data_IF_849650730595
#
_entry.id   IF_849650730595
#
_cell.length_a   1.000
_cell.length_b   1.000
_cell.length_c   1.000
_cell.angle_alpha   90.00
_cell.angle_beta   90.00
_cell.angle_gamma   90.00
#
_symmetry.space_group_name_H-M   'P 1'
#
loop_
_entity.id
_entity.type
_entity.pdbx_description
1 polymer ?
#
# COMPACT_ATOMS: atom_id res chain seq x y z
N UNK A 1 1.95 -16.72 -3.15
CA UNK A 1 1.53 -15.97 -3.19
C UNK A 1 1.58 -14.31 -3.12
N UNK A 2 1.41 -13.84 -4.45
CA UNK A 2 2.11 -12.35 -4.60
C UNK A 2 1.31 -11.50 -4.03
N UNK A 3 1.65 -10.64 -3.00
CA UNK A 3 1.02 -9.33 -2.79
C UNK A 3 1.12 -8.21 -3.25
N UNK A 4 0.45 -7.45 -3.66
CA UNK A 4 1.36 -5.87 -3.76
C UNK A 4 0.81 -4.93 -2.45
N UNK A 5 1.45 -4.10 -2.34
CA UNK A 5 1.27 -3.18 -1.12
C UNK A 5 1.23 -1.52 -2.32
N UNK A 6 -0.14 -0.55 -2.19
CA UNK A 6 -0.64 0.56 -2.73
C UNK A 6 -0.56 1.66 -1.75
N UNK A 7 -0.11 2.52 -2.47
CA UNK A 7 0.49 3.92 -1.02
C UNK A 7 -0.16 4.85 -2.53
N UNK A 8 -0.81 5.94 -2.05
CA UNK A 8 -0.48 7.12 -1.83
C UNK A 8 -0.10 8.67 -1.36
N UNK A 9 0.79 9.34 -1.64
CA UNK A 9 0.58 10.43 -0.74
C UNK A 9 1.13 11.46 -1.43
N UNK A 10 1.06 12.83 -0.64
CA UNK A 10 1.38 14.17 -0.82
C UNK A 10 2.30 14.79 0.37
N UNK A 11 3.40 14.94 0.27
CA UNK A 11 4.37 15.72 1.09
C UNK A 11 4.29 14.60 2.74
N UNK A 12 4.72 13.50 2.03
CA UNK A 12 4.62 12.28 3.43
C UNK A 12 6.04 11.82 3.44
N UNK A 13 7.50 12.43 3.17
CA UNK A 13 8.60 12.44 3.31
C UNK A 13 8.81 11.61 4.78
N UNK A 14 8.76 11.84 5.29
CA UNK A 14 9.13 11.72 6.80
C UNK A 14 8.05 10.20 7.53
N UNK A 15 7.12 10.05 6.79
CA UNK A 15 6.27 8.58 6.89
C UNK A 15 6.93 8.05 6.43
N UNK A 16 6.96 8.16 4.75
CA UNK A 16 7.69 6.81 3.91
C UNK A 16 8.96 6.26 4.40
N UNK A 17 10.19 7.60 4.93
CA UNK A 17 11.11 6.75 5.41
C UNK A 17 11.16 5.89 6.17
N UNK A 18 9.97 5.78 7.41
CA UNK A 18 9.99 5.03 8.56
C UNK A 18 9.10 3.90 7.71
N UNK A 19 7.65 3.90 6.77
CA UNK A 19 7.34 2.87 6.51
C UNK A 19 8.05 1.91 5.74
N UNK A 20 8.37 2.53 4.39
CA UNK A 20 8.48 1.48 3.09
C UNK A 20 9.93 0.86 3.68
N UNK A 21 10.69 0.63 4.27
CA UNK A 21 11.39 -0.51 5.06
C UNK A 21 11.00 -1.84 5.64
N UNK A 22 9.81 -0.86 6.46
CA UNK A 22 9.16 -2.39 6.39
C UNK A 22 7.89 -2.88 5.96
N UNK A 23 8.06 -2.81 4.71
CA UNK A 23 7.44 -2.81 3.55
C UNK A 23 8.03 -3.93 2.38
N UNK A 24 9.48 -4.33 2.92
CA UNK A 24 9.81 -4.96 2.26
C UNK A 24 9.69 -6.54 2.00
N UNK A 25 8.51 -7.17 2.67
CA UNK A 25 7.75 -8.35 2.66
C UNK A 25 7.05 -8.52 1.45
N UNK A 26 6.24 -7.23 0.97
CA UNK A 26 5.82 -7.27 -0.12
C UNK A 26 6.61 -7.63 -1.62
N UNK A 27 5.60 -8.37 -2.36
CA UNK A 27 6.33 -8.81 -3.59
C UNK A 27 6.17 -7.41 -4.85
N UNK A 28 5.39 -6.54 -4.27
CA UNK A 28 5.77 -5.21 -5.19
C UNK A 28 5.19 -4.07 -4.10
N UNK A 29 6.02 -2.69 -4.00
CA UNK A 29 5.07 -1.73 -3.78
C UNK A 29 4.94 -0.48 -4.59
N UNK A 30 3.77 -0.43 -5.01
CA UNK A 30 3.67 0.58 -5.89
C UNK A 30 2.94 1.87 -5.35
N UNK A 31 3.71 3.41 -5.56
CA UNK A 31 3.43 4.70 -4.82
C UNK A 31 3.21 5.57 -5.55
N UNK A 32 2.34 6.31 -5.63
CA UNK A 32 1.75 7.24 -6.69
C UNK A 32 1.88 8.19 -6.05
N UNK A 33 2.66 9.12 -6.34
CA UNK A 33 3.37 10.94 -5.74
C UNK A 33 1.85 11.43 -6.41
N UNK A 34 1.48 12.38 -4.85
CA UNK A 34 0.21 13.15 -5.78
C UNK A 34 0.72 14.56 -5.33
N UNK A 35 1.83 14.77 -6.35
CA UNK A 35 2.14 16.85 -6.62
C UNK A 35 3.10 17.14 -5.31
N UNK A 36 4.07 15.86 -4.27
CA UNK A 36 4.86 16.34 -3.29
C UNK A 36 5.78 17.02 -3.97
N UNK A 37 6.03 17.98 -2.94
CA UNK A 37 7.37 19.88 -2.83
C UNK A 37 8.49 18.57 -2.22
N UNK A 38 8.50 17.72 -1.14
CA UNK A 38 9.45 17.09 -0.58
C UNK A 38 10.16 15.79 -1.68
N UNK A 39 10.82 15.53 -0.94
CA UNK A 39 11.53 14.20 -1.18
C UNK A 39 11.21 12.69 -1.05
N UNK A 40 9.63 12.98 -0.96
CA UNK A 40 8.71 11.57 -1.03
C UNK A 40 8.97 10.58 -2.08
N UNK A 41 9.13 11.59 -3.56
CA UNK A 41 9.16 10.53 -4.52
C UNK A 41 10.77 10.14 -4.86
N UNK A 42 11.61 11.00 -4.58
CA UNK A 42 12.76 10.34 -4.32
C UNK A 42 13.22 8.79 -3.02
N UNK A 43 12.34 9.44 -2.06
CA UNK A 43 12.74 7.65 -1.13
C UNK A 43 12.12 6.87 -1.75
N UNK A 44 10.57 7.12 -2.38
CA UNK A 44 9.86 6.02 -2.75
C UNK A 44 10.51 5.28 -3.76
N UNK A 45 11.71 6.02 -5.07
CA UNK A 45 12.54 5.11 -5.73
C UNK A 45 13.38 4.44 -4.89
N UNK A 46 14.21 4.91 -3.89
CA UNK A 46 15.21 4.51 -3.15
C UNK A 46 15.19 3.03 -2.62
N UNK A 47 13.41 2.96 -2.04
CA UNK A 47 13.17 1.91 -1.86
C UNK A 47 12.75 0.94 -2.45
N UNK A 48 12.56 1.37 -3.68
CA UNK A 48 12.29 0.22 -4.81
C UNK A 48 11.04 0.23 -5.15
N UNK A 49 10.09 1.08 -4.84
CA UNK A 49 9.19 0.71 -5.47
C UNK A 49 8.79 0.84 -6.57
N UNK A 50 7.67 0.70 -7.16
CA UNK A 50 7.03 1.15 -8.51
C UNK A 50 6.62 2.76 -8.47
N UNK A 51 7.19 3.67 -8.77
CA UNK A 51 6.74 5.32 -8.80
C UNK A 51 5.51 5.78 -10.44
N UNK A 52 4.76 6.12 -9.51
CA UNK A 52 4.30 7.22 -10.63
C UNK A 52 3.77 8.41 -10.07
N UNK A 53 3.56 9.46 -10.93
CA UNK A 53 3.38 11.29 -10.63
C UNK A 53 1.70 11.56 -11.09
N UNK A 54 0.71 12.19 -10.11
CA UNK A 54 -0.49 12.41 -10.77
C UNK A 54 -1.00 13.51 -9.84
N UNK A 55 -1.76 14.25 -10.32
CA UNK A 55 -2.57 15.51 -9.99
C UNK A 55 -3.05 15.05 -8.45
N UNK A 56 -2.84 15.99 -7.81
CA UNK A 56 -3.72 16.00 -6.36
C UNK A 56 -4.62 16.30 -6.03
N UNK A 57 -5.85 15.25 -5.85
CA UNK A 57 -7.15 15.15 -6.17
C UNK A 57 -8.21 15.41 -4.73
N UNK A 58 -8.75 16.36 -4.91
CA UNK A 58 -9.45 16.11 -3.47
C UNK A 58 -10.18 15.33 -3.25
N UNK A 59 -10.78 14.50 -4.51
CA UNK A 59 -11.24 12.90 -4.40
C UNK A 59 -10.19 12.07 -4.07
N UNK A 60 -10.07 11.45 -2.77
CA UNK A 60 -8.56 10.36 -2.76
C UNK A 60 -8.42 9.36 -3.29
N UNK A 61 -10.08 8.55 -4.08
CA UNK A 61 -10.38 7.35 -4.02
C UNK A 61 -9.66 7.24 -5.73
N UNK A 62 -9.90 8.69 -6.47
CA UNK A 62 -9.24 8.85 -7.51
C UNK A 62 -8.04 7.95 -7.82
N UNK A 63 -7.19 8.57 -7.23
CA UNK A 63 -5.86 8.12 -6.84
C UNK A 63 -5.35 6.81 -6.38
N UNK A 64 -6.19 6.70 -4.98
CA UNK A 64 -6.54 5.17 -4.73
C UNK A 64 -6.36 4.10 -5.71
N UNK A 65 -7.81 4.13 -6.69
CA UNK A 65 -7.71 3.49 -7.54
C UNK A 65 -6.86 3.74 -8.56
N UNK A 66 -6.36 4.21 -8.71
CA UNK A 66 -4.88 4.56 -9.97
C UNK A 66 -3.96 3.53 -9.64
N UNK A 67 -3.59 3.81 -8.65
CA UNK A 67 -2.60 3.19 -7.52
C UNK A 67 -2.64 1.36 -7.74
N UNK A 68 -3.76 0.92 -7.63
CA UNK A 68 -4.55 -0.43 -7.25
C UNK A 68 -4.42 -0.70 -8.66
N UNK A 69 -5.11 -0.03 -10.01
CA UNK A 69 -4.39 -0.61 -11.18
C UNK A 69 -2.92 -0.77 -11.59
N UNK A 70 -2.18 -0.04 -10.97
CA UNK A 70 -0.90 -0.60 -11.17
C UNK A 70 -0.01 -1.81 -10.62
N UNK A 71 -0.70 -1.81 -9.92
CA UNK A 71 -0.43 -3.72 -9.22
C UNK A 71 -0.72 -4.78 -9.96
N UNK A 72 0.03 -5.38 -9.59
CA UNK A 72 0.17 -6.68 -10.82
C UNK A 72 -0.14 -8.10 -9.34
N UNK A 73 0.11 -7.93 -8.46
CA UNK A 73 -0.13 -9.07 -7.41
C UNK A 73 -1.27 -9.82 -7.38
N UNK A 74 -1.62 -10.82 -7.07
CA UNK A 74 -3.08 -11.59 -6.49
C UNK A 74 -3.53 -11.16 -5.64
N UNK A 75 -2.80 -10.31 -4.92
CA UNK A 75 -3.52 -9.81 -3.33
C UNK A 75 -3.20 -8.28 -3.52
N UNK A 76 -4.61 -7.35 -2.71
CA UNK A 76 -3.60 -5.94 -3.44
C UNK A 76 -4.25 -5.53 -1.89
N UNK A 77 -3.01 -4.41 -0.88
CA UNK A 77 -3.01 -4.05 0.38
C UNK A 77 -2.73 -2.98 0.13
N UNK A 78 -3.22 -1.85 0.31
CA UNK A 78 -3.67 -0.21 0.18
C UNK A 78 -3.11 -0.03 2.07
N UNK A 79 -2.35 0.81 1.96
CA UNK A 79 -1.53 1.51 2.78
C UNK A 79 -1.25 2.81 2.68
N UNK A 80 -2.31 3.52 4.51
CA UNK A 80 -1.66 5.26 3.49
C UNK A 80 -0.31 5.29 4.63
N UNK A 81 0.43 6.12 4.46
CA UNK A 81 1.69 6.83 4.55
C UNK A 81 2.09 6.88 5.96
N UNK A 82 0.44 7.02 6.63
CA UNK A 82 1.25 7.56 8.03
C UNK A 82 0.64 6.31 9.08
N UNK A 83 0.42 5.02 8.08
CA UNK A 83 -0.29 4.28 9.17
C UNK A 83 1.28 3.19 9.18
N UNK A 84 1.23 2.12 10.61
CA UNK A 84 2.30 1.29 10.42
C UNK A 84 1.91 -0.17 11.22
N UNK A 85 2.38 -1.00 10.11
CA UNK A 85 1.85 -2.92 11.12
C UNK A 85 2.80 -3.24 11.23
N UNK A 86 2.34 -3.76 12.72
CA UNK A 86 2.89 -4.87 13.49
C UNK A 86 3.41 -5.88 12.91
N UNK A 87 4.86 -6.52 12.80
CA UNK A 87 5.41 -7.54 12.65
C UNK A 87 4.49 -8.79 12.86
N UNK A 88 3.70 -8.90 13.86
CA UNK A 88 2.75 -10.01 14.43
C UNK A 88 1.67 -10.11 12.90
N UNK A 89 0.96 -8.63 12.88
CA UNK A 89 -0.31 -8.03 12.01
C UNK A 89 0.49 -9.00 10.76
N UNK A 90 1.58 -8.70 10.29
CA UNK A 90 2.42 -8.91 8.38
C UNK A 90 2.44 -10.10 8.39
N UNK A 91 2.74 -11.26 9.67
CA UNK A 91 2.96 -12.34 9.18
C UNK A 91 1.49 -13.00 9.57
N UNK A 92 0.02 -12.76 9.59
CA UNK A 92 -0.75 -12.80 9.99
C UNK A 92 -1.73 -12.78 8.70
N UNK A 93 -1.19 -11.33 7.84
CA UNK A 93 -1.33 -11.04 6.44
C UNK A 93 -0.95 -12.33 5.65
N UNK A 94 0.54 -12.80 5.68
CA UNK A 94 1.17 -13.29 4.58
C UNK A 94 0.43 -14.92 4.54
N UNK A 95 -0.20 -15.47 6.11
CA UNK A 95 -0.55 -16.86 6.14
C UNK A 95 -2.23 -16.48 5.49
N UNK A 96 -2.84 -15.14 5.82
CA UNK A 96 -4.20 -15.18 5.39
C UNK A 96 -4.29 -15.35 3.86
N UNK A 97 -3.10 -14.75 3.06
CA UNK A 97 -3.66 -14.92 1.60
C UNK A 97 -3.42 -16.51 0.74
N UNK A 98 -2.43 -17.25 1.97
CA UNK A 98 -2.02 -18.96 1.76
C UNK A 98 -2.78 -19.60 1.23
N UNK A 99 -3.09 -20.02 0.27
CA UNK A 99 -4.32 -21.51 0.35
C UNK A 99 -5.64 -21.23 0.93
N UNK A 100 -5.97 -19.62 0.25
CA UNK A 100 -7.46 -19.44 1.00
C UNK A 100 -8.44 -19.54 -0.39
N UNK A 101 -9.82 -19.97 0.33
CA UNK A 101 -10.99 -20.07 -1.01
C UNK A 101 -11.46 -18.32 -1.05
N UNK A 102 -11.22 -17.42 0.21
CA UNK A 102 -11.79 -15.88 0.66
C UNK A 102 -10.88 -15.46 -0.94
N UNK A 103 -12.16 -14.22 -1.08
CA UNK A 103 -11.36 -13.31 -2.27
C UNK A 103 -10.87 -11.89 -1.79
N UNK A 104 -11.42 -11.70 -0.50
CA UNK A 104 -11.02 -10.68 0.71
C UNK A 104 -10.94 -10.38 1.76
N UNK A 105 -10.18 -10.36 2.52
CA UNK A 105 -10.17 -10.16 4.00
C UNK A 105 -10.05 -9.03 4.44
N UNK A 106 -10.67 -8.59 5.98
CA UNK A 106 -11.16 -7.28 6.46
C UNK A 106 -9.80 -6.98 7.49
N UNK A 107 -9.66 -6.04 7.67
CA UNK A 107 -7.80 -6.13 8.86
C UNK A 107 -8.90 -4.62 9.98
N UNK A 108 -9.32 -5.64 10.99
CA UNK A 108 -9.79 -4.49 12.04
C UNK A 108 -8.79 -3.56 12.63
N UNK A 109 -9.33 -2.95 12.52
CA UNK A 109 -9.06 -1.43 13.22
C UNK A 109 -8.42 -1.55 15.07
N UNK A 110 -7.67 -1.60 15.36
CA UNK A 110 -7.55 -1.32 16.35
C UNK A 110 -6.06 -0.52 17.10
N UNK A 111 -7.04 0.21 18.74
CA UNK A 111 -5.80 1.49 18.77
C UNK A 111 -5.21 2.41 17.41
N UNK A 112 -3.92 2.38 16.87
CA UNK A 112 -3.27 3.14 16.14
C UNK A 112 -3.48 2.14 14.32
N UNK A 113 -4.05 1.19 14.53
CA UNK A 113 -4.44 0.23 13.05
C UNK A 113 -5.45 0.53 12.35
N UNK A 114 -5.73 0.34 11.55
CA UNK A 114 -6.40 0.68 10.93
C UNK A 114 -7.37 -0.92 10.12
N UNK A 115 -8.70 -0.73 10.12
CA UNK A 115 -9.18 -1.52 8.90
C UNK A 115 -8.78 -1.41 7.56
N UNK A 116 -8.16 -2.20 6.94
CA UNK A 116 -7.93 -2.59 5.28
C UNK A 116 -8.67 -3.45 4.97
N UNK A 117 -9.35 -3.57 3.38
CA UNK A 117 -9.71 -4.93 2.75
C UNK A 117 -8.53 -5.12 2.12
N UNK A 118 -7.75 -6.30 2.24
CA UNK A 118 -7.30 -7.22 1.63
C UNK A 118 -8.00 -8.04 0.08
N UNK A 119 -7.75 -7.32 -0.72
CA UNK A 119 -8.30 -7.87 -1.97
C UNK A 119 -7.28 -8.90 -3.33
N UNK A 120 -8.36 -10.01 -3.07
CA UNK A 120 -7.58 -10.96 -4.35
C UNK A 120 -7.48 -10.14 -5.54
N UNK A 121 -6.18 -9.86 -6.50
CA UNK A 121 -6.50 -9.35 -7.81
C UNK A 121 -6.04 -8.05 -7.73
N UNK A 122 -6.49 -8.18 -9.26
CA UNK A 122 -6.50 -6.38 -9.44
C UNK A 122 -8.08 -6.36 -9.73
N UNK A 123 -8.95 -6.70 -9.08
CA UNK A 123 -10.60 -6.08 -9.33
C UNK A 123 -10.83 -5.67 -8.57
N UNK A 124 -10.02 -5.22 -7.51
CA UNK A 124 -10.51 -4.17 -6.86
C UNK A 124 -11.61 -3.36 -7.19
N UNK A 125 -12.73 -2.74 -6.24
CA UNK A 125 -13.94 -1.94 -7.34
C UNK A 125 -13.40 -0.29 -6.69
#
# INVERSE_FOLDING_TARGET
MKISVTIIGHNEVDHLRELLPELQWASEIVYVDCESHDQSLAVAKDNGCKVFSRPNNHNLNINKSYSMEQATGEWLFYIDPDERLPVKLVNEIIDAVKDTPHSAFRLNRRNHYFGHWLRHGSQYP
#
